data_IF_110715581092
#
_entry.id   IF_110715581092
#
_cell.length_a   1.000
_cell.length_b   1.000
_cell.length_c   1.000
_cell.angle_alpha   90.00
_cell.angle_beta   90.00
_cell.angle_gamma   90.00
#
_symmetry.space_group_name_H-M   'P 1'
#
loop_
_entity.id
_entity.type
_entity.pdbx_description
1 polymer ?
#
# COMPACT_ATOMS: atom_id res chain seq x y z
N UNK A 1 18.05 -7.21 -9.80
CA UNK A 1 16.22 -7.02 -10.88
C UNK A 1 16.61 -5.01 -10.89
N UNK A 2 16.52 -4.22 -12.25
CA UNK A 2 15.99 -3.47 -12.17
C UNK A 2 15.09 -2.86 -12.98
N UNK A 3 14.30 -1.44 -12.13
CA UNK A 3 13.25 -1.40 -12.33
C UNK A 3 12.93 -0.65 -13.56
N UNK A 4 12.46 -0.67 -14.48
CA UNK A 4 11.88 -0.05 -16.11
C UNK A 4 11.83 1.33 -15.31
N UNK A 5 12.04 2.40 -16.33
CA UNK A 5 11.70 3.79 -15.72
C UNK A 5 10.53 4.42 -15.80
N UNK A 6 10.07 5.16 -15.07
CA UNK A 6 8.54 5.42 -14.33
C UNK A 6 8.21 6.27 -15.31
N UNK A 7 7.11 5.85 -15.28
CA UNK A 7 5.71 7.03 -16.52
C UNK A 7 5.04 7.04 -15.82
N UNK A 8 5.74 8.54 -14.89
CA UNK A 8 5.10 9.50 -14.13
C UNK A 8 3.75 10.20 -14.74
N UNK A 9 2.34 10.50 -14.24
CA UNK A 9 1.71 11.33 -14.49
C UNK A 9 1.12 12.23 -13.36
N UNK A 10 -0.16 13.03 -13.34
CA UNK A 10 -0.83 13.81 -12.15
C UNK A 10 -1.59 12.62 -12.31
N UNK A 11 -1.28 12.06 -11.13
CA UNK A 11 -2.51 11.02 -10.75
C UNK A 11 -3.67 11.50 -9.37
N UNK A 12 -4.77 11.52 -9.61
CA UNK A 12 -5.92 11.16 -8.46
C UNK A 12 -5.89 10.02 -7.98
N UNK A 13 -5.42 9.79 -6.45
CA UNK A 13 -5.30 8.93 -5.59
C UNK A 13 -6.48 8.35 -5.06
N UNK A 14 -7.61 9.13 -4.88
CA UNK A 14 -8.47 8.25 -4.69
C UNK A 14 -9.16 8.18 -5.72
N UNK A 15 -9.10 8.40 -6.65
CA UNK A 15 -9.82 7.57 -7.93
C UNK A 15 -9.28 6.21 -8.58
N UNK A 16 -8.00 6.68 -8.16
CA UNK A 16 -7.27 4.95 -8.69
C UNK A 16 -7.51 4.07 -7.68
N UNK A 17 -7.71 4.31 -6.45
CA UNK A 17 -8.29 3.44 -5.10
C UNK A 17 -9.76 2.46 -5.53
N UNK A 18 -10.43 3.84 -5.99
CA UNK A 18 -11.85 3.43 -6.18
C UNK A 18 -12.34 2.43 -7.39
N UNK A 19 -10.91 3.01 -8.08
CA UNK A 19 -11.20 2.06 -9.84
C UNK A 19 -10.71 0.66 -9.31
N UNK A 20 -9.52 0.32 -8.10
CA UNK A 20 -9.00 -0.61 -8.13
C UNK A 20 -10.20 -1.85 -7.46
N UNK A 21 -10.51 -0.95 -6.69
CA UNK A 21 -11.49 -1.75 -5.60
C UNK A 21 -12.82 -2.40 -6.83
N UNK A 22 -13.71 -1.22 -7.69
CA UNK A 22 -14.46 -1.76 -8.59
C UNK A 22 -14.03 -2.64 -9.64
N UNK A 23 -13.14 -3.19 -9.93
CA UNK A 23 -12.13 -4.12 -10.85
C UNK A 23 -11.81 -5.43 -9.66
N UNK A 24 -11.88 -5.27 -8.54
CA UNK A 24 -11.35 -6.64 -7.86
C UNK A 24 -12.59 -7.37 -7.69
N UNK A 25 -13.65 -6.12 -7.59
CA UNK A 25 -15.29 -6.89 -7.25
C UNK A 25 -15.72 -7.49 -7.89
N UNK A 26 -15.35 -6.52 -8.97
CA UNK A 26 -16.28 -7.57 -10.90
C UNK A 26 -15.34 -8.78 -11.60
N UNK A 27 -13.91 -9.01 -10.76
CA UNK A 27 -13.53 -9.81 -10.82
C UNK A 27 -14.04 -10.75 -10.01
N UNK A 28 -14.46 -10.66 -9.06
CA UNK A 28 -15.18 -12.08 -8.12
C UNK A 28 -13.76 -12.25 -7.00
N UNK A 29 -14.29 -11.78 -5.82
CA UNK A 29 -13.63 -12.43 -4.68
C UNK A 29 -14.87 -13.24 -3.89
N UNK A 30 -14.15 -14.48 -2.91
CA UNK A 30 -14.82 -14.90 -2.05
C UNK A 30 -15.25 -13.72 -0.66
N UNK A 31 -16.68 -14.10 -0.89
CA UNK A 31 -16.87 -13.56 0.31
C UNK A 31 -17.03 -13.21 1.58
N UNK A 32 -15.80 -14.10 1.84
CA UNK A 32 -14.96 -14.38 3.11
C UNK A 32 -14.32 -12.97 3.60
N UNK A 33 -13.90 -12.24 2.24
CA UNK A 33 -13.00 -10.98 2.29
C UNK A 33 -14.26 -9.77 1.84
N UNK A 34 -14.07 -9.20 3.42
CA UNK A 34 -14.93 -7.56 2.99
C UNK A 34 -13.97 -6.38 2.32
N UNK A 35 -14.28 -5.88 1.43
CA UNK A 35 -13.26 -4.89 1.17
C UNK A 35 -13.85 -3.07 1.32
N UNK A 36 -13.01 -2.85 1.67
CA UNK A 36 -14.16 -1.00 2.29
C UNK A 36 -12.84 -0.26 1.60
N UNK A 37 -13.19 0.85 1.40
CA UNK A 37 -12.54 2.17 1.11
C UNK A 37 -12.75 3.65 2.55
N UNK A 38 -12.13 4.44 2.76
CA UNK A 38 -12.51 5.18 3.22
C UNK A 38 -11.21 6.41 2.89
N UNK A 39 -12.00 7.43 2.26
CA UNK A 39 -10.96 8.66 1.83
C UNK A 39 -11.55 9.67 2.65
N UNK A 40 -10.31 10.42 3.28
CA UNK A 40 -10.25 11.62 4.26
C UNK A 40 -10.99 12.94 3.32
N UNK A 41 -11.37 13.43 3.86
CA UNK A 41 -12.33 15.01 2.87
C UNK A 41 -10.78 15.39 2.55
N UNK A 42 -9.93 15.63 2.94
CA UNK A 42 -8.95 16.68 2.76
C UNK A 42 -8.33 15.89 1.48
N UNK A 43 -8.29 14.74 1.74
CA UNK A 43 -7.48 13.57 0.86
C UNK A 43 -8.32 13.83 -0.92
N UNK A 44 -9.52 13.75 -0.83
CA UNK A 44 -10.45 13.19 -1.59
C UNK A 44 -9.74 13.96 -3.50
N UNK A 45 -9.10 15.31 -3.23
CA UNK A 45 -8.86 15.73 -4.28
C UNK A 45 -7.12 15.82 -4.17
N UNK A 46 -6.27 14.98 -3.55
CA UNK A 46 -5.19 14.71 -3.74
C UNK A 46 -4.42 14.54 -5.01
N UNK A 47 -3.77 14.50 -5.37
CA UNK A 47 -2.90 14.62 -6.98
C UNK A 47 -1.74 14.38 -6.34
N UNK A 48 -0.95 13.24 -7.05
CA UNK A 48 0.16 12.39 -6.81
C UNK A 48 1.00 12.17 -8.53
N UNK A 49 2.38 12.79 -8.59
CA UNK A 49 3.04 12.37 -9.38
C UNK A 49 3.57 11.11 -9.07
N UNK A 50 2.85 9.96 -10.25
CA UNK A 50 3.59 8.83 -9.53
C UNK A 50 3.22 8.02 -11.23
N UNK A 51 3.49 6.72 -11.27
CA UNK A 51 3.15 5.88 -12.31
C UNK A 51 2.15 4.86 -11.61
N UNK A 52 0.86 4.98 -12.11
CA UNK A 52 -0.47 4.48 -11.74
C UNK A 52 -0.34 3.06 -11.77
N UNK A 53 0.45 2.14 -12.25
CA UNK A 53 0.72 1.33 -12.80
C UNK A 53 0.68 0.42 -11.89
N UNK A 54 1.94 1.02 -11.32
CA UNK A 54 2.88 0.47 -10.55
C UNK A 54 2.27 0.88 -9.23
N UNK A 55 1.43 1.91 -8.63
CA UNK A 55 0.73 2.36 -7.72
C UNK A 55 0.29 1.46 -7.19
N UNK A 56 -1.01 0.78 -8.37
CA UNK A 56 -1.87 -0.15 -8.57
C UNK A 56 -1.31 -1.68 -8.21
N UNK A 57 -0.14 -2.07 -8.65
CA UNK A 57 0.13 -2.95 -8.93
C UNK A 57 0.58 -2.92 -7.00
N UNK A 58 1.06 -2.59 -6.52
CA UNK A 58 1.78 -2.10 -5.12
C UNK A 58 0.14 -2.16 -3.91
N UNK A 59 -0.20 -1.68 -4.63
CA UNK A 59 -1.68 -1.82 -4.02
C UNK A 59 -2.48 -3.23 -4.14
N UNK A 60 -2.75 -3.71 -5.10
CA UNK A 60 -3.06 -5.06 -5.48
C UNK A 60 -1.93 -6.44 -4.50
N UNK A 61 -0.45 -6.40 -4.55
CA UNK A 61 0.19 -7.02 -4.02
C UNK A 61 -0.44 -7.27 -2.02
N UNK A 62 -0.51 -6.05 -1.81
CA UNK A 62 -1.01 -5.63 -0.34
C UNK A 62 -2.21 -5.90 -0.11
N UNK A 63 -3.32 -6.06 -0.75
CA UNK A 63 -4.70 -6.67 -0.94
C UNK A 63 -4.11 -8.14 -1.13
N UNK A 64 -3.40 -9.12 -1.88
CA UNK A 64 -3.21 -9.87 -1.85
C UNK A 64 -2.81 -10.28 -0.99
N UNK A 65 -2.19 -10.04 -0.13
CA UNK A 65 -1.04 -10.52 0.94
C UNK A 65 -2.24 -10.71 2.02
N UNK A 66 -2.63 -9.63 2.74
CA UNK A 66 -4.08 -9.50 3.45
C UNK A 66 -4.91 -10.92 3.46
N UNK A 67 -4.99 -11.28 1.88
CA UNK A 67 -5.87 -12.63 1.58
C UNK A 67 -5.16 -13.76 2.46
N UNK A 68 -4.11 -13.79 1.38
CA UNK A 68 -3.53 -15.39 1.67
C UNK A 68 -2.53 -15.57 2.72
N UNK A 69 -2.74 -14.29 4.06
CA UNK A 69 -2.42 -14.18 5.17
C UNK A 69 -3.56 -14.40 6.11
N UNK A 70 -4.49 -14.46 5.69
CA UNK A 70 -6.14 -14.83 6.11
C UNK A 70 -6.92 -15.92 5.43
N UNK A 71 -6.52 -16.77 5.00
CA UNK A 71 -7.33 -18.09 4.29
C UNK A 71 -8.42 -17.67 4.61
N UNK A 72 -9.05 -17.40 6.40
CA UNK A 72 -10.54 -17.88 6.35
C UNK A 72 -11.07 -16.51 6.35
N UNK A 73 -10.70 -15.23 5.97
CA UNK A 73 -11.26 -14.73 5.40
C UNK A 73 -11.30 -13.49 6.86
N UNK A 74 -10.91 -12.19 6.33
CA UNK A 74 -11.18 -10.81 7.00
C UNK A 74 -11.36 -9.14 6.22
N UNK A 75 -11.63 -8.45 7.29
CA UNK A 75 -11.99 -7.53 6.42
C UNK A 75 -10.67 -6.30 5.88
N UNK A 76 -10.99 -5.39 4.99
CA UNK A 76 -9.70 -5.20 4.52
C UNK A 76 -10.17 -3.65 3.76
N UNK A 77 -9.40 -3.14 4.41
CA UNK A 77 -9.75 -1.76 4.72
C UNK A 77 -8.54 -0.51 3.52
N UNK A 78 -9.05 -0.22 2.63
CA UNK A 78 -8.40 1.01 1.70
C UNK A 78 -8.15 2.06 2.52
N UNK A 79 -7.40 2.99 2.45
CA UNK A 79 -7.98 4.28 2.88
C UNK A 79 -6.48 5.11 2.46
N UNK A 80 -7.56 6.43 2.28
CA UNK A 80 -5.96 7.54 1.96
C UNK A 80 -6.31 8.73 3.03
N UNK A 81 -5.24 9.06 3.75
CA UNK A 81 -4.96 10.48 4.69
C UNK A 81 -4.52 11.61 4.46
N UNK A 82 -4.40 12.79 4.46
CA UNK A 82 -3.43 14.04 3.75
C UNK A 82 -2.87 14.06 5.53
N UNK A 83 -1.41 14.01 5.59
CA UNK A 83 -0.94 14.96 6.62
C UNK A 83 0.14 16.08 6.18
N UNK A 84 -0.28 17.11 6.27
CA UNK A 84 0.38 18.21 5.69
C UNK A 84 0.78 17.84 4.25
N UNK A 85 2.11 18.10 3.91
CA UNK A 85 2.44 18.04 2.68
C UNK A 85 2.58 16.64 2.40
N UNK A 86 2.02 15.43 2.73
CA UNK A 86 2.41 14.46 2.44
C UNK A 86 1.04 13.66 2.73
N UNK A 87 0.67 12.29 1.62
CA UNK A 87 -0.57 11.11 1.62
C UNK A 87 0.10 10.22 1.74
N UNK A 88 -0.53 9.51 3.01
CA UNK A 88 -0.50 8.45 3.00
C UNK A 88 -1.80 7.61 2.22
N UNK A 89 -1.29 6.72 1.87
CA UNK A 89 -1.98 5.23 1.23
C UNK A 89 -2.19 3.86 2.46
N UNK A 90 -3.04 3.59 3.22
CA UNK A 90 -3.29 2.71 3.93
C UNK A 90 -3.79 1.30 3.52
N UNK A 91 -3.07 0.24 3.80
CA UNK A 91 -4.05 -1.06 3.66
C UNK A 91 -3.74 -1.88 4.81
N UNK A 92 -5.29 -1.89 5.25
CA UNK A 92 -5.47 -2.34 6.58
C UNK A 92 -6.18 -4.14 6.70
N UNK A 93 -5.89 -4.65 7.59
CA UNK A 93 -7.07 -5.79 7.65
C UNK A 93 -6.98 -6.28 9.08
N UNK A 94 -8.20 -7.10 9.59
CA UNK A 94 -8.61 -7.44 10.75
C UNK A 94 -8.06 -9.03 11.37
N UNK A 95 -7.11 -9.20 11.01
CA UNK A 95 -7.01 -10.70 10.83
C UNK A 95 -5.73 -11.10 12.41
N UNK A 96 -5.28 -12.14 11.76
CA UNK A 96 -4.53 -12.59 12.79
C UNK A 96 -3.55 -11.75 13.15
N UNK A 97 -2.67 -10.98 12.07
CA UNK A 97 -1.51 -10.39 12.32
C UNK A 97 -0.53 -10.91 12.64
N UNK A 98 0.73 -10.57 13.07
CA UNK A 98 1.83 -10.79 12.57
C UNK A 98 2.84 -10.57 14.49
N UNK A 99 2.98 -12.09 14.82
CA UNK A 99 3.71 -11.76 16.18
C UNK A 99 5.41 -10.74 15.96
N UNK A 100 5.52 -10.30 17.18
CA UNK A 100 6.51 -9.20 17.21
C UNK A 100 7.60 -9.34 16.22
N UNK A 101 8.12 -11.00 16.88
CA UNK A 101 9.51 -11.40 16.03
C UNK A 101 9.38 -11.30 14.86
N UNK A 102 8.13 -12.01 13.92
CA UNK A 102 7.64 -11.93 12.91
C UNK A 102 7.87 -10.17 12.01
N UNK A 103 7.52 -9.03 12.53
CA UNK A 103 7.29 -8.17 12.47
C UNK A 103 9.07 -7.06 12.66
N UNK A 104 9.60 -7.48 13.75
CA UNK A 104 11.08 -7.26 13.98
C UNK A 104 11.92 -7.47 12.91
N UNK A 105 11.34 -8.85 12.31
CA UNK A 105 12.25 -9.50 11.46
C UNK A 105 11.99 -8.92 9.84
N UNK A 106 11.04 -8.65 9.57
CA UNK A 106 10.07 -7.79 8.30
C UNK A 106 11.44 -6.23 8.43
N UNK A 107 11.50 -5.99 9.32
CA UNK A 107 11.80 -4.25 9.98
C UNK A 107 13.12 -4.48 9.47
N UNK A 108 13.98 -5.16 10.16
CA UNK A 108 15.15 -5.57 10.08
C UNK A 108 16.14 -5.75 9.48
N UNK A 109 15.49 -6.31 7.76
CA UNK A 109 16.30 -7.14 6.91
C UNK A 109 16.32 -6.05 5.70
N UNK A 110 16.48 -5.02 5.49
CA UNK A 110 16.63 -4.02 4.39
C UNK A 110 17.44 -5.05 3.00
N UNK A 111 17.63 -5.77 3.16
CA UNK A 111 18.31 -6.40 2.00
C UNK A 111 17.12 -7.30 1.08
N UNK A 112 16.37 -7.44 2.10
CA UNK A 112 15.00 -7.88 0.80
C UNK A 112 14.46 -6.68 0.33
N UNK A 113 15.03 -5.89 0.20
CA UNK A 113 14.92 -4.17 -1.12
C UNK A 113 15.74 -4.68 -1.89
N UNK A 114 17.18 -5.52 -1.75
CA UNK A 114 17.94 -5.91 -2.78
C UNK A 114 17.48 -7.04 -3.66
N UNK A 115 16.80 -8.32 -3.06
CA UNK A 115 16.42 -9.16 -3.24
C UNK A 115 15.39 -9.17 -4.44
N UNK A 116 16.05 -10.12 -5.26
CA UNK A 116 14.53 -10.13 -6.33
C UNK A 116 13.80 -11.62 -6.19
N UNK A 117 14.29 -12.76 -5.26
CA UNK A 117 13.59 -13.81 -4.85
C UNK A 117 12.29 -13.61 -4.39
N UNK A 118 11.29 -13.36 -5.26
CA UNK A 118 10.29 -13.34 -5.15
C UNK A 118 9.92 -14.30 -4.14
N UNK A 119 10.64 -15.64 -3.71
CA UNK A 119 10.24 -16.64 -2.61
C UNK A 119 10.62 -16.64 -1.58
N UNK A 120 11.63 -15.70 -1.26
CA UNK A 120 12.21 -15.48 -0.17
C UNK A 120 10.65 -14.66 0.79
N UNK A 121 10.53 -13.72 -0.27
CA UNK A 121 9.05 -12.70 0.68
C UNK A 121 7.98 -13.95 0.76
N UNK A 122 7.53 -14.80 -0.43
CA UNK A 122 6.48 -15.45 -0.18
C UNK A 122 6.91 -16.43 0.70
N UNK A 123 7.61 -16.76 1.32
CA UNK A 123 8.07 -17.74 2.49
C UNK A 123 7.72 -16.97 3.88
N UNK A 124 8.13 -15.66 3.92
CA UNK A 124 7.70 -14.87 5.03
C UNK A 124 6.18 -14.32 4.65
N UNK A 125 5.34 -15.02 3.88
CA UNK A 125 3.53 -14.42 3.83
C UNK A 125 3.35 -13.30 3.21
N UNK A 126 4.17 -12.15 3.14
CA UNK A 126 3.85 -10.95 2.70
C UNK A 126 3.93 -10.07 1.57
N UNK A 127 4.90 -10.85 0.57
CA UNK A 127 4.83 -10.14 -0.42
C UNK A 127 5.41 -8.78 -0.81
N UNK A 128 6.36 -8.56 -0.19
CA UNK A 128 6.81 -6.84 0.36
C UNK A 128 7.68 -6.37 -1.02
N UNK A 129 8.49 -7.21 -1.27
CA UNK A 129 9.75 -6.94 -1.64
C UNK A 129 9.34 -6.01 -2.96
N UNK A 130 8.45 -6.39 -3.38
CA UNK A 130 8.32 -5.54 -4.64
C UNK A 130 7.49 -4.28 -4.37
N UNK A 131 6.64 -4.01 -3.71
CA UNK A 131 5.97 -2.97 -2.90
C UNK A 131 6.82 -1.65 -2.47
N UNK A 132 7.84 -2.30 -1.87
CA UNK A 132 9.40 -1.53 -1.33
C UNK A 132 9.93 -0.97 -2.41
N UNK A 133 10.10 -1.76 -3.48
CA UNK A 133 10.83 -1.17 -4.53
C UNK A 133 10.12 0.06 -5.61
N UNK A 134 8.44 -0.25 -5.41
CA UNK A 134 7.67 0.52 -6.23
C UNK A 134 7.84 1.62 -5.24
N UNK A 135 7.95 1.71 -3.89
CA UNK A 135 7.62 2.43 -3.11
C UNK A 135 8.78 3.38 -3.17
N UNK A 136 10.29 2.97 -3.14
CA UNK A 136 11.55 3.38 -2.82
C UNK A 136 11.59 4.31 -4.11
N UNK A 137 11.14 3.92 -5.40
CA UNK A 137 10.97 3.95 -7.05
C UNK A 137 10.26 5.66 -7.10
N UNK A 138 9.64 5.71 -5.82
CA UNK A 138 8.97 6.66 -5.94
C UNK A 138 8.54 7.61 -4.84
N UNK A 139 9.92 7.36 -4.23
CA UNK A 139 10.69 8.16 -3.08
C UNK A 139 9.80 8.81 -1.71
N UNK A 140 8.72 7.46 -1.89
CA UNK A 140 7.91 7.19 -0.69
C UNK A 140 8.44 6.32 0.44
N UNK A 141 7.36 6.56 1.63
CA UNK A 141 8.78 5.61 2.65
C UNK A 141 7.30 4.31 3.10
N UNK A 142 7.62 2.98 3.26
CA UNK A 142 6.52 2.43 4.09
C UNK A 142 6.80 1.97 5.93
N UNK A 143 5.68 2.17 6.27
CA UNK A 143 5.72 1.25 7.32
C UNK A 143 4.94 0.06 7.73
N UNK A 144 5.45 -0.69 8.55
CA UNK A 144 4.08 -1.73 8.66
C UNK A 144 3.79 -1.91 10.53
N UNK A 145 2.68 -1.66 10.58
CA UNK A 145 2.21 -1.67 12.10
C UNK A 145 1.24 -2.86 12.25
N UNK A 146 1.62 -3.94 13.29
CA UNK A 146 0.70 -5.59 13.49
C UNK A 146 0.57 -5.64 14.80
N UNK A 147 -0.12 -6.57 15.25
CA UNK A 147 0.05 -7.58 16.21
C UNK A 147 -1.05 -8.77 16.21
N UNK A 148 -0.46 -9.95 16.89
CA UNK A 148 -1.37 -10.58 16.67
C UNK A 148 -2.46 -10.45 17.12
N UNK A 149 -3.65 -11.06 16.37
CA UNK A 149 -4.89 -11.19 16.40
C UNK A 149 -5.72 -9.45 16.65
N UNK A 150 -5.01 -8.79 16.20
CA UNK A 150 -5.37 -7.08 15.87
C UNK A 150 -5.18 -6.59 14.15
N UNK A 151 -4.94 -7.80 13.48
CA UNK A 151 -4.65 -7.43 12.11
C UNK A 151 -3.26 -6.74 11.82
N UNK A 152 -3.07 -6.40 10.63
CA UNK A 152 -1.58 -5.69 9.41
C UNK A 152 -2.33 -4.62 9.18
N UNK A 153 -1.72 -3.34 9.22
CA UNK A 153 -1.45 -1.93 8.67
C UNK A 153 -0.40 -1.66 8.18
N UNK A 154 -0.36 -1.51 6.45
CA UNK A 154 0.65 -1.01 5.92
C UNK A 154 0.45 0.05 5.15
N UNK A 155 1.25 1.04 5.57
CA UNK A 155 1.70 2.67 5.65
C UNK A 155 1.92 2.59 4.74
N UNK A 156 1.93 3.32 3.26
CA UNK A 156 2.82 4.06 2.12
C UNK A 156 2.51 5.53 2.35
N UNK A 157 3.59 6.30 2.19
CA UNK A 157 3.78 7.44 2.51
C UNK A 157 4.38 8.19 1.63
N UNK A 158 4.16 8.99 0.80
CA UNK A 158 4.29 9.83 -0.32
C UNK A 158 4.16 12.05 -0.22
N UNK A 159 5.30 12.12 -0.91
CA UNK A 159 5.07 13.17 -1.03
C UNK A 159 3.71 13.74 -1.62
N UNK A 160 3.09 15.10 -1.41
CA UNK A 160 1.87 15.21 -2.25
C UNK A 160 2.21 16.12 -3.57
N UNK A 161 1.81 16.09 -4.58
CA UNK A 161 2.44 16.93 -5.61
C UNK A 161 1.48 18.29 -5.73
N UNK A 162 0.40 18.00 -5.15
CA UNK A 162 -0.37 19.03 -5.13
C UNK A 162 -0.25 20.77 -4.19
N UNK A 163 1.17 20.28 -3.72
CA UNK A 163 1.37 20.85 -2.72
C UNK A 163 0.82 22.48 -3.15
N UNK A 164 -0.34 22.68 -2.21
CA UNK A 164 -0.37 23.89 -2.23
C UNK A 164 0.30 24.85 -2.04
N UNK A 165 0.09 25.76 -2.93
CA UNK A 165 0.82 26.88 -2.56
C UNK A 165 1.13 27.92 -1.82
N UNK A 166 2.26 27.01 -0.83
CA UNK A 166 2.63 27.45 0.06
C UNK A 166 3.56 28.88 0.12
N UNK A 167 4.35 28.46 -1.27
CA UNK A 167 5.01 29.31 -1.95
C UNK A 167 4.54 30.98 -2.44
N UNK A 168 2.76 30.73 -2.96
CA UNK A 168 2.24 31.54 -3.16
C UNK A 168 1.87 32.42 -1.88
N UNK A 169 1.41 31.79 -0.77
CA UNK A 169 0.98 31.82 0.42
C UNK A 169 2.10 33.53 0.95
N UNK A 170 3.56 33.75 0.32
CA UNK A 170 4.34 33.54 1.20
C UNK A 170 3.88 35.59 0.87
#
# INVERSE_FOLDING_TARGET
YEMQPLHKEMVRLSKLLRSYVADLLNMGISDSYNIGIEIANDAENTMLECDARLISRAVNNLVQNSMKHNPLGCRILLSLRRMENTIQLIVQDDGIGLSEEKLQELKEKPHYLESTDERLDLRHGLGLVLVRQIVAAHEGTMTIDSKINCGCKIILTFDSTDTIPKAHLS
#
